data_IF_362600679330
#
_entry.id   IF_362600679330
#
_cell.length_a   1.000
_cell.length_b   1.000
_cell.length_c   1.000
_cell.angle_alpha   90.00
_cell.angle_beta   90.00
_cell.angle_gamma   90.00
#
_symmetry.space_group_name_H-M   'P 1'
#
loop_
_entity.id
_entity.type
_entity.pdbx_description
1 polymer ?
#
# COMPACT_ATOMS: atom_id res chain seq x y z
N UNK A 1 17.53 -3.41 -43.53
CA UNK A 1 16.52 -4.01 -42.63
C UNK A 1 16.39 -2.90 -41.56
N UNK A 2 15.41 -2.22 -41.69
CA UNK A 2 15.09 -0.73 -41.45
C UNK A 2 14.53 -1.52 -39.97
N UNK A 3 14.88 -0.57 -39.00
CA UNK A 3 14.15 -1.07 -37.39
C UNK A 3 13.35 0.00 -37.17
N UNK A 4 12.05 -0.66 -37.93
CA UNK A 4 10.78 0.38 -36.84
C UNK A 4 10.74 -0.38 -35.52
N UNK A 5 10.96 1.23 -35.17
CA UNK A 5 11.26 1.78 -33.63
C UNK A 5 9.50 1.05 -33.07
N UNK A 6 9.59 0.31 -32.40
CA UNK A 6 8.02 -0.28 -32.17
C UNK A 6 7.90 1.18 -30.87
N UNK A 7 6.57 1.64 -31.10
CA UNK A 7 6.59 2.68 -29.93
C UNK A 7 6.36 2.12 -28.31
N UNK A 8 6.67 2.57 -27.72
CA UNK A 8 6.94 2.51 -26.36
C UNK A 8 7.39 1.34 -25.69
N UNK A 9 8.56 0.40 -26.50
CA UNK A 9 9.33 -0.20 -26.39
C UNK A 9 11.17 -0.08 -26.35
N UNK A 10 12.28 -1.10 -25.71
CA UNK A 10 13.10 -1.13 -25.81
C UNK A 10 13.13 -2.74 -25.65
N UNK A 11 14.56 -2.84 -26.24
CA UNK A 11 15.05 -4.46 -25.94
C UNK A 11 16.18 -4.40 -24.42
N UNK A 12 16.15 -5.14 -23.96
CA UNK A 12 17.35 -6.01 -23.31
C UNK A 12 17.38 -6.98 -22.76
N UNK A 13 18.70 -7.23 -23.04
CA UNK A 13 19.06 -8.85 -22.87
C UNK A 13 18.25 -9.87 -24.21
N UNK A 14 17.60 -9.68 -25.23
CA UNK A 14 16.90 -10.05 -26.48
C UNK A 14 15.13 -10.18 -25.56
N UNK A 15 14.76 -9.70 -25.14
CA UNK A 15 13.51 -9.09 -24.17
C UNK A 15 12.75 -7.85 -24.57
N UNK A 16 11.92 -7.85 -25.29
CA UNK A 16 11.35 -6.20 -25.05
C UNK A 16 10.72 -6.01 -23.74
N UNK A 17 11.14 -4.71 -23.28
CA UNK A 17 10.31 -4.34 -22.58
C UNK A 17 9.00 -2.89 -22.98
N UNK A 18 8.23 -2.73 -22.22
CA UNK A 18 7.71 -1.18 -22.34
C UNK A 18 8.43 -0.26 -21.38
N UNK A 19 8.08 0.78 -22.02
CA UNK A 19 8.71 1.95 -21.25
C UNK A 19 7.70 3.27 -21.82
N UNK A 20 7.14 3.65 -20.96
CA UNK A 20 6.95 5.23 -21.51
C UNK A 20 6.49 6.47 -19.53
N UNK A 21 7.13 7.57 -19.99
CA UNK A 21 7.16 8.74 -19.23
C UNK A 21 5.57 8.70 -18.94
N UNK A 22 5.30 9.32 -17.65
CA UNK A 22 4.54 10.09 -16.94
C UNK A 22 4.04 11.40 -17.45
N UNK A 23 2.76 11.75 -17.86
CA UNK A 23 2.79 12.90 -18.10
C UNK A 23 3.06 14.27 -16.70
N UNK A 24 3.22 15.67 -17.11
CA UNK A 24 4.22 16.41 -16.29
C UNK A 24 2.92 16.39 -15.25
N UNK A 25 1.27 16.71 -15.38
CA UNK A 25 0.16 16.64 -14.71
C UNK A 25 0.04 15.70 -13.83
N UNK A 26 0.37 14.35 -13.97
CA UNK A 26 0.15 13.23 -13.15
C UNK A 26 1.45 13.24 -12.48
N UNK A 27 2.29 13.85 -11.99
CA UNK A 27 3.86 13.03 -11.83
C UNK A 27 3.10 12.85 -10.43
N UNK A 28 2.60 13.68 -9.45
CA UNK A 28 2.20 13.86 -8.39
C UNK A 28 1.43 12.28 -7.69
N UNK A 29 0.45 11.75 -8.91
CA UNK A 29 0.27 10.52 -8.63
C UNK A 29 0.88 9.47 -8.79
N UNK A 30 2.58 8.96 -9.15
CA UNK A 30 3.09 8.49 -9.27
C UNK A 30 4.62 8.26 -8.86
N UNK A 31 4.97 7.44 -8.16
CA UNK A 31 6.43 7.14 -7.76
C UNK A 31 7.44 7.54 -8.37
N UNK A 32 7.72 7.72 -9.49
CA UNK A 32 8.24 7.18 -10.62
C UNK A 32 8.09 8.02 -11.72
N UNK A 33 9.07 8.66 -12.81
CA UNK A 33 8.28 9.75 -14.06
C UNK A 33 8.35 8.73 -14.67
N UNK A 34 8.72 7.47 -14.88
CA UNK A 34 8.74 6.12 -16.23
C UNK A 34 8.00 5.19 -15.65
N UNK A 35 7.38 4.96 -16.15
CA UNK A 35 6.38 3.21 -16.19
C UNK A 35 7.04 2.34 -17.03
N UNK A 36 7.79 1.29 -16.42
CA UNK A 36 8.13 0.50 -17.45
C UNK A 36 8.94 -0.88 -16.74
N UNK A 37 8.29 -1.85 -17.49
CA UNK A 37 8.20 -3.21 -17.03
C UNK A 37 8.54 -3.93 -18.54
N UNK A 38 9.13 -5.48 -18.34
CA UNK A 38 9.02 -6.85 -19.25
C UNK A 38 8.27 -7.49 -20.53
N UNK A 39 7.67 -7.40 -20.88
CA UNK A 39 6.71 -7.65 -22.01
C UNK A 39 6.66 -9.15 -22.47
N UNK A 40 7.66 -9.73 -21.34
CA UNK A 40 7.81 -11.56 -21.30
C UNK A 40 7.73 -11.80 -23.31
N UNK A 41 8.24 -11.48 -24.05
CA UNK A 41 8.60 -12.32 -25.08
C UNK A 41 9.83 -11.77 -26.02
N UNK A 42 10.54 -12.30 -26.57
CA UNK A 42 11.61 -12.26 -27.67
C UNK A 42 10.91 -11.84 -29.29
N UNK A 43 9.95 -12.05 -29.70
CA UNK A 43 8.69 -11.74 -30.53
C UNK A 43 8.57 -10.39 -31.02
N UNK A 44 8.75 -9.75 -32.11
CA UNK A 44 8.32 -8.09 -32.30
C UNK A 44 6.92 -8.25 -32.15
N UNK A 45 6.18 -8.83 -32.87
CA UNK A 45 5.04 -8.49 -32.97
C UNK A 45 3.98 -8.81 -31.92
N UNK A 46 4.60 -9.69 -30.92
CA UNK A 46 3.75 -9.83 -29.90
C UNK A 46 4.16 -9.04 -29.20
N UNK A 47 5.33 -7.94 -29.16
CA UNK A 47 5.65 -7.09 -28.29
C UNK A 47 4.98 -5.91 -28.40
N UNK A 48 4.91 -5.45 -29.90
CA UNK A 48 4.26 -4.64 -30.66
C UNK A 48 2.47 -4.35 -30.17
N UNK A 49 1.72 -5.93 -30.32
CA UNK A 49 0.41 -5.82 -29.24
C UNK A 49 0.28 -5.92 -28.07
N UNK A 50 1.12 -5.45 -26.99
CA UNK A 50 1.33 -5.60 -25.74
C UNK A 50 1.66 -4.43 -25.41
N UNK A 51 2.39 -3.54 -26.17
CA UNK A 51 3.16 -2.35 -26.12
C UNK A 51 1.83 -1.64 -26.21
N UNK A 52 1.19 -1.77 -27.51
CA UNK A 52 -0.29 -0.87 -27.62
C UNK A 52 -0.96 -1.34 -26.26
N UNK A 53 -1.68 -2.24 -25.81
CA UNK A 53 -2.28 -2.19 -25.51
C UNK A 53 -1.92 -1.67 -23.97
N UNK A 54 -1.12 -1.63 -23.49
CA UNK A 54 -0.05 -1.36 -21.86
C UNK A 54 0.08 0.30 -22.43
N UNK A 55 -0.19 0.49 -23.71
CA UNK A 55 -0.32 2.06 -23.74
C UNK A 55 -1.58 2.87 -23.91
N UNK A 56 -2.92 1.82 -23.95
CA UNK A 56 -3.99 2.57 -23.86
C UNK A 56 -4.54 2.34 -22.75
N UNK A 57 -4.14 1.44 -21.52
CA UNK A 57 -4.57 1.35 -20.58
C UNK A 57 -3.81 2.58 -19.83
N UNK A 58 -3.02 2.91 -19.84
CA UNK A 58 -2.64 4.65 -19.48
C UNK A 58 -3.05 5.45 -19.68
N UNK A 59 -3.50 5.30 -21.28
CA UNK A 59 -3.73 6.41 -21.52
C UNK A 59 -5.27 6.72 -20.86
N UNK A 60 -6.25 5.66 -21.13
CA UNK A 60 -7.23 5.69 -20.34
C UNK A 60 -7.22 6.11 -18.76
N UNK A 61 -6.41 5.51 -18.16
CA UNK A 61 -6.31 5.81 -16.93
C UNK A 61 -6.00 7.32 -16.66
N UNK A 62 -5.11 7.91 -17.52
CA UNK A 62 -4.72 9.32 -17.33
C UNK A 62 -5.91 10.14 -17.73
N UNK A 63 -6.73 9.63 -18.85
CA UNK A 63 -7.91 10.74 -18.88
C UNK A 63 -8.71 10.04 -17.70
N UNK A 64 -9.03 9.53 -17.46
CA UNK A 64 -10.11 9.23 -15.87
C UNK A 64 -8.86 10.23 -15.09
N UNK A 65 -7.82 10.00 -14.49
CA UNK A 65 -7.90 11.08 -13.84
C UNK A 65 -7.74 12.67 -13.70
N UNK A 66 -7.14 13.37 -15.38
CA UNK A 66 -7.77 14.14 -15.94
C UNK A 66 -9.37 15.17 -15.57
N UNK A 67 -9.89 14.03 -15.15
CA UNK A 67 -11.34 14.17 -15.27
C UNK A 67 -11.84 14.37 -14.32
N UNK A 68 -11.00 13.66 -13.26
CA UNK A 68 -11.72 13.77 -11.78
C UNK A 68 -10.48 15.20 -11.47
N UNK A 69 -9.58 15.72 -11.93
CA UNK A 69 -9.18 17.25 -11.73
C UNK A 69 -9.98 18.22 -12.35
N UNK A 70 -10.61 17.99 -13.30
CA UNK A 70 -11.46 19.36 -13.79
C UNK A 70 -12.53 19.82 -12.99
N UNK A 71 -12.64 20.77 -12.53
CA UNK A 71 -13.70 21.80 -12.02
C UNK A 71 -14.39 21.72 -13.08
N UNK A 72 -15.87 21.33 -13.11
CA UNK A 72 -16.46 21.69 -14.00
C UNK A 72 -16.73 23.09 -13.46
N UNK A 73 -16.42 24.09 -15.12
CA UNK A 73 -16.55 25.37 -15.06
C UNK A 73 -18.12 25.96 -15.26
N UNK A 74 -18.29 26.71 -13.84
CA UNK A 74 -19.78 26.95 -13.67
C UNK A 74 -20.02 26.25 -12.62
N UNK A 75 -19.83 25.83 -11.57
CA UNK A 75 -20.12 24.80 -10.76
C UNK A 75 -21.12 25.11 -9.64
N UNK A 76 -20.22 26.82 -9.72
CA UNK A 76 -20.75 28.09 -8.44
C UNK A 76 -22.32 28.67 -9.15
N UNK A 77 -22.59 28.00 -10.59
CA UNK A 77 -23.76 28.91 -11.22
C UNK A 77 -25.01 27.71 -11.18
N UNK A 78 -25.11 26.36 -11.02
CA UNK A 78 -25.86 25.40 -10.56
C UNK A 78 -26.95 25.49 -9.82
N UNK A 79 -28.02 25.92 -10.47
CA UNK A 79 -29.55 26.42 -9.90
C UNK A 79 -30.13 25.33 -8.97
N UNK A 80 -29.94 25.08 -7.86
CA UNK A 80 -30.64 23.73 -7.26
C UNK A 80 -32.52 24.44 -6.90
N UNK A 81 -33.17 23.91 -7.98
CA UNK A 81 -34.59 23.74 -8.00
C UNK A 81 -34.97 23.63 -7.03
N UNK A 82 -36.17 23.45 -6.24
CA UNK A 82 -37.25 22.92 -6.01
C UNK A 82 -38.20 22.13 -6.36
N UNK A 83 -37.95 20.39 -6.01
CA UNK A 83 -38.61 19.99 -6.56
C UNK A 83 -40.22 19.81 -6.45
N UNK A 84 -41.33 20.01 -7.30
CA UNK A 84 -42.54 20.34 -7.66
C UNK A 84 -42.81 19.00 -8.53
N UNK A 85 -43.77 18.18 -7.80
CA UNK A 85 -44.16 17.10 -8.16
C UNK A 85 -45.58 17.48 -9.14
N UNK A 86 -45.21 17.00 -11.09
CA UNK A 86 -46.83 17.41 -11.65
C UNK A 86 -46.22 16.21 -12.34
N UNK A 87 -47.52 15.19 -12.15
CA UNK A 87 -48.07 14.48 -13.26
C UNK A 87 -47.95 14.65 -14.98
N UNK A 88 -48.07 14.23 -15.66
CA UNK A 88 -49.20 13.29 -16.51
C UNK A 88 -47.91 12.69 -18.01
N UNK A 89 -47.94 11.74 -18.90
CA UNK A 89 -48.17 10.13 -18.81
C UNK A 89 -47.22 9.29 -19.79
N UNK A 90 -46.60 8.60 -19.42
CA UNK A 90 -45.89 7.07 -20.38
C UNK A 90 -46.00 7.36 -21.82
N UNK A 91 -44.60 6.72 -22.14
CA UNK A 91 -44.35 6.79 -23.52
C UNK A 91 -42.98 6.89 -23.54
N UNK A 92 -41.61 6.36 -22.70
CA UNK A 92 -40.36 6.85 -23.53
C UNK A 92 -39.74 5.10 -22.09
N UNK A 93 -39.41 4.77 -23.13
CA UNK A 93 -38.25 2.92 -22.19
C UNK A 93 -37.43 4.00 -21.40
N UNK A 94 -37.88 3.58 -20.28
CA UNK A 94 -36.91 3.56 -19.01
C UNK A 94 -35.55 3.95 -19.14
N UNK A 95 -34.74 5.45 -18.87
CA UNK A 95 -33.01 4.81 -18.87
C UNK A 95 -33.14 4.73 -17.06
N UNK A 96 -32.73 2.78 -16.90
CA UNK A 96 -32.57 2.30 -16.13
C UNK A 96 -31.55 3.09 -14.88
N UNK A 97 -32.44 4.03 -13.91
CA UNK A 97 -31.58 4.89 -12.85
C UNK A 97 -31.23 4.56 -11.76
N UNK A 98 -30.33 4.09 -10.68
CA UNK A 98 -29.19 4.63 -10.94
C UNK A 98 -28.20 3.26 -10.47
N UNK A 99 -27.02 3.90 -11.38
CA UNK A 99 -25.51 3.43 -10.86
C UNK A 99 -25.32 3.96 -8.95
N UNK A 100 -25.43 2.98 -7.92
CA UNK A 100 -25.36 2.63 -6.88
C UNK A 100 -23.56 3.56 -6.83
N UNK A 101 -22.90 4.89 -6.50
CA UNK A 101 -21.50 4.95 -6.49
C UNK A 101 -20.99 3.66 -6.43
N UNK A 102 -20.52 3.09 -7.39
CA UNK A 102 -19.15 1.53 -6.85
C UNK A 102 -18.37 1.72 -6.33
N UNK A 103 -18.14 1.69 -5.25
CA UNK A 103 -16.85 2.48 -4.57
C UNK A 103 -15.88 0.61 -4.82
N UNK A 104 -14.65 0.44 -5.76
CA UNK A 104 -14.03 -0.28 -5.59
C UNK A 104 -12.84 -0.64 -4.96
N UNK A 105 -12.39 -1.86 -4.61
CA UNK A 105 -11.64 -1.95 -3.30
C UNK A 105 -10.47 -0.51 -3.68
N UNK A 106 -9.79 -0.48 -5.00
CA UNK A 106 -8.76 0.34 -4.74
C UNK A 106 -9.14 2.03 -4.55
N UNK A 107 -10.46 2.15 -4.71
CA UNK A 107 -10.64 3.64 -4.23
C UNK A 107 -10.87 3.11 -2.86
N UNK A 108 -11.22 2.87 -2.47
CA UNK A 108 -11.33 2.39 -1.11
C UNK A 108 -10.26 2.64 -0.15
N UNK A 109 -9.22 2.32 -0.79
CA UNK A 109 -7.63 2.19 -0.28
C UNK A 109 -7.14 3.61 -0.41
N UNK A 110 -7.42 4.28 -1.69
CA UNK A 110 -7.64 5.71 -1.76
C UNK A 110 -7.95 6.43 -0.41
N UNK A 111 -8.94 6.16 -0.45
CA UNK A 111 -10.12 6.79 0.70
C UNK A 111 -9.68 7.19 1.81
N UNK A 112 -9.47 5.77 2.37
CA UNK A 112 -8.61 5.69 3.37
C UNK A 112 -7.01 5.78 4.18
N UNK A 113 -6.42 5.70 2.84
CA UNK A 113 -5.30 6.49 3.05
C UNK A 113 -5.31 8.37 2.81
N UNK A 114 -6.30 8.81 2.03
CA UNK A 114 -6.68 10.18 2.09
C UNK A 114 -6.73 10.75 3.70
N UNK A 115 -7.77 9.94 4.09
CA UNK A 115 -7.96 10.14 5.19
C UNK A 115 -7.50 9.78 6.68
N UNK A 116 -7.25 8.68 6.81
CA UNK A 116 -6.22 8.43 7.68
C UNK A 116 -4.33 8.34 7.42
N UNK A 117 -4.02 8.43 6.66
CA UNK A 117 -2.98 8.44 6.33
C UNK A 117 -1.47 10.00 6.84
N UNK A 118 -2.67 10.90 6.34
CA UNK A 118 -2.27 12.24 6.89
C UNK A 118 -1.22 12.58 7.56
N UNK A 119 -1.17 12.33 8.62
CA UNK A 119 0.39 11.82 9.76
C UNK A 119 0.73 10.20 10.20
N UNK A 120 0.72 9.70 9.03
CA UNK A 120 1.25 7.99 8.78
C UNK A 120 2.26 7.88 8.37
N UNK A 121 3.20 7.48 8.76
CA UNK A 121 4.60 6.76 7.71
C UNK A 121 4.39 6.03 6.93
N UNK A 122 4.99 6.63 5.98
CA UNK A 122 5.52 5.23 4.29
C UNK A 122 5.20 3.83 4.78
N UNK A 123 5.43 3.70 5.57
CA UNK A 123 5.31 2.10 5.75
C UNK A 123 3.81 1.91 6.05
N UNK A 124 3.20 2.80 6.82
CA UNK A 124 1.41 2.36 6.72
C UNK A 124 0.45 2.83 5.08
N UNK A 125 1.15 3.51 4.87
CA UNK A 125 1.09 3.42 2.91
C UNK A 125 0.87 2.17 2.35
N UNK A 126 2.41 1.61 2.51
CA UNK A 126 2.88 0.52 1.78
C UNK A 126 1.94 -0.42 2.39
N UNK A 127 1.57 -0.79 3.84
CA UNK A 127 1.02 -1.54 4.47
C UNK A 127 -0.57 -1.62 3.90
N UNK A 128 -1.03 -0.69 3.90
CA UNK A 128 -2.69 -0.43 3.03
C UNK A 128 -2.84 -1.26 1.53
N UNK A 129 -1.71 -0.61 0.52
CA UNK A 129 -1.84 -0.76 -0.54
C UNK A 129 -1.15 -1.79 -1.05
N UNK A 130 -0.43 -2.91 -0.15
CA UNK A 130 0.27 -3.99 -0.39
C UNK A 130 -1.29 -5.55 0.04
N UNK A 131 -1.53 -5.06 0.89
CA UNK A 131 -2.67 -5.87 1.87
C UNK A 131 -3.55 -5.97 0.64
N UNK A 132 -4.53 -4.60 0.63
CA UNK A 132 -5.33 -5.23 -0.54
C UNK A 132 -5.23 -5.49 -1.93
N UNK A 133 -3.99 -4.52 -2.53
CA UNK A 133 -3.00 -5.00 -3.43
C UNK A 133 -3.06 -6.59 -3.62
N UNK A 134 -2.75 -7.41 -2.50
CA UNK A 134 -3.02 -8.93 -2.58
C UNK A 134 -4.44 -9.38 -2.45
N UNK A 135 -5.66 -8.32 -2.19
CA UNK A 135 -6.83 -9.01 -2.50
C UNK A 135 -7.27 -8.90 -3.74
N UNK A 136 -6.71 -7.49 -4.57
CA UNK A 136 -7.27 -7.26 -6.11
C UNK A 136 -6.05 -8.53 -6.72
N UNK A 137 -5.37 -8.62 -6.46
CA UNK A 137 -4.09 -9.78 -7.05
C UNK A 137 -5.13 -10.99 -7.32
N UNK A 138 -6.04 -11.59 -6.13
CA UNK A 138 -6.19 -13.10 -6.15
C UNK A 138 -8.04 -12.74 -6.31
N UNK A 139 -8.73 -11.93 -6.35
CA UNK A 139 -10.12 -11.87 -6.36
C UNK A 139 -10.88 -10.66 -7.20
N UNK A 140 -10.07 -9.90 -8.12
CA UNK A 140 -9.91 -8.62 -8.94
C UNK A 140 -10.09 -7.33 -8.14
N UNK A 141 -10.48 -6.45 -9.10
CA UNK A 141 -11.15 -5.23 -8.34
C UNK A 141 -12.24 -4.85 -8.16
N UNK A 142 -13.37 -5.76 -6.75
CA UNK A 142 -14.37 -5.28 -6.68
C UNK A 142 -14.79 -4.02 -6.06
N UNK A 143 -16.52 -3.89 -6.30
CA UNK A 143 -16.93 -3.09 -5.10
C UNK A 143 -16.94 -4.08 -3.59
N UNK A 144 -16.37 -2.70 -2.93
CA UNK A 144 -16.52 -3.32 -1.91
C UNK A 144 -17.57 -4.18 -1.10
N UNK A 145 -18.71 -4.28 -1.58
CA UNK A 145 -19.96 -4.95 -1.22
C UNK A 145 -20.36 -5.75 -2.04
N UNK A 146 -19.47 -6.26 -3.12
CA UNK A 146 -19.52 -7.42 -4.39
C UNK A 146 -18.35 -8.56 -3.67
N UNK A 147 -17.29 -8.59 -2.82
CA UNK A 147 -16.95 -9.64 -1.91
C UNK A 147 -17.82 -10.46 -1.73
N UNK A 148 -17.38 -11.81 -1.64
CA UNK A 148 -18.26 -12.67 -0.60
C UNK A 148 -16.98 -13.80 -0.11
N UNK A 149 -17.86 -14.84 0.59
CA UNK A 149 -16.82 -15.65 1.56
C UNK A 149 -15.60 -15.79 0.74
N UNK A 150 -16.32 -16.41 -0.15
CA UNK A 150 -15.27 -17.24 -1.38
C UNK A 150 -14.06 -16.35 -2.00
N UNK A 151 -14.30 -15.26 -1.96
CA UNK A 151 -13.54 -14.36 -2.27
C UNK A 151 -11.90 -14.86 -1.08
N UNK A 152 -12.83 -14.05 0.17
CA UNK A 152 -11.67 -14.16 1.54
C UNK A 152 -11.01 -15.43 1.68
N UNK A 153 -11.92 -16.64 0.68
CA UNK A 153 -11.06 -18.04 1.65
C UNK A 153 -10.13 -18.39 0.13
N UNK A 154 -10.27 -17.79 -1.26
CA UNK A 154 -9.63 -17.68 -2.12
C UNK A 154 -8.35 -17.08 -1.94
N UNK A 155 -8.56 -15.61 -1.67
CA UNK A 155 -7.47 -14.66 -1.13
C UNK A 155 -6.72 -15.32 0.61
N UNK A 156 -6.98 -16.18 1.04
CA UNK A 156 -6.16 -16.79 1.85
C UNK A 156 -5.21 -17.53 1.35
N UNK A 157 -5.88 -18.37 0.62
CA UNK A 157 -5.38 -19.62 -0.07
C UNK A 157 -4.25 -19.16 -1.24
N UNK A 158 -4.08 -18.05 -1.69
CA UNK A 158 -3.37 -16.96 -2.20
C UNK A 158 -1.90 -16.58 -1.28
N UNK A 159 -2.58 -16.15 -0.14
CA UNK A 159 -1.23 -16.30 0.69
C UNK A 159 -0.52 -17.24 1.40
N UNK A 160 -0.98 -18.37 1.81
CA UNK A 160 -0.46 -19.71 1.84
C UNK A 160 0.01 -20.11 0.66
N UNK A 161 -0.36 -20.10 -0.47
CA UNK A 161 0.43 -20.42 -1.32
C UNK A 161 1.92 -19.53 -1.96
N UNK A 162 1.82 -18.28 -1.50
CA UNK A 162 2.90 -17.45 -1.45
C UNK A 162 4.04 -18.06 -0.34
N UNK A 163 3.85 -18.93 0.66
CA UNK A 163 3.89 -19.30 1.55
C UNK A 163 4.46 -17.92 3.02
N UNK A 164 3.69 -17.13 3.09
CA UNK A 164 3.09 -16.15 4.07
C UNK A 164 3.66 -16.72 5.46
N UNK A 165 3.85 -16.89 6.76
CA UNK A 165 3.48 -17.12 7.83
C UNK A 165 2.48 -16.63 8.83
N UNK A 166 1.76 -17.34 9.34
CA UNK A 166 0.38 -16.97 10.08
C UNK A 166 0.65 -15.78 10.25
N UNK A 167 1.22 -15.41 11.04
CA UNK A 167 1.38 -13.65 11.80
C UNK A 167 1.36 -12.69 10.44
N UNK A 168 2.27 -13.22 9.51
CA UNK A 168 2.30 -12.16 8.45
C UNK A 168 0.78 -11.93 8.04
N UNK A 169 0.14 -13.20 7.43
CA UNK A 169 -1.38 -13.52 6.62
C UNK A 169 -2.46 -12.67 8.20
N UNK A 170 -2.02 -13.30 9.24
CA UNK A 170 -2.78 -11.91 9.99
C UNK A 170 -3.04 -10.91 10.59
N UNK A 171 -1.62 -10.03 10.07
CA UNK A 171 -1.74 -8.90 9.59
C UNK A 171 -2.33 -8.15 7.88
N UNK A 172 -1.90 -9.05 7.45
CA UNK A 172 -2.38 -8.89 5.62
C UNK A 172 -4.10 -8.42 6.04
N UNK A 173 -4.54 -9.95 6.32
CA UNK A 173 -6.21 -9.59 6.82
C UNK A 173 -6.88 -8.27 7.72
N UNK A 174 -5.51 -8.45 8.94
CA UNK A 174 -6.55 -7.07 9.91
C UNK A 174 -6.28 -5.68 9.20
N UNK A 175 -5.38 -5.55 7.98
CA UNK A 175 -5.17 -4.16 6.79
C UNK A 175 -6.37 -4.62 6.02
N UNK A 176 -6.80 -4.76 5.49
CA UNK A 176 -7.63 -5.40 4.49
C UNK A 176 -8.80 -5.00 5.18
N UNK A 177 -9.46 -5.65 6.67
CA UNK A 177 -10.89 -5.75 6.97
C UNK A 177 -10.67 -3.85 7.75
N UNK A 178 -9.76 -3.53 8.28
CA UNK A 178 -9.60 -1.98 8.30
C UNK A 178 -9.74 -0.81 7.51
N UNK A 179 -9.61 -1.45 6.07
CA UNK A 179 -10.05 -0.49 4.72
C UNK A 179 -11.09 -0.97 4.45
N UNK A 180 -11.84 -1.98 4.27
CA UNK A 180 -13.38 -2.08 4.13
C UNK A 180 -13.87 -1.63 4.69
N UNK A 181 -13.76 -1.91 6.00
CA UNK A 181 -14.76 -1.33 7.09
C UNK A 181 -14.96 0.27 7.28
N UNK A 182 -13.60 0.79 7.53
CA UNK A 182 -13.40 2.09 7.40
C UNK A 182 -14.38 3.07 6.09
N UNK A 183 -14.11 2.60 5.32
CA UNK A 183 -14.84 3.07 3.64
C UNK A 183 -16.06 2.45 3.91
N UNK A 184 -16.83 1.59 4.03
CA UNK A 184 -18.04 1.73 3.79
C UNK A 184 -18.90 2.34 5.28
N UNK A 185 -18.10 2.63 6.61
CA UNK A 185 -18.59 3.53 7.34
C UNK A 185 -18.38 4.89 6.58
N UNK A 186 -17.66 5.53 6.08
CA UNK A 186 -17.61 6.74 5.50
C UNK A 186 -18.24 6.92 4.09
N UNK A 187 -18.51 5.73 3.31
CA UNK A 187 -19.33 6.27 2.30
C UNK A 187 -21.26 5.63 2.98
N UNK A 188 -21.29 5.37 4.02
CA UNK A 188 -22.61 5.20 4.92
C UNK A 188 -23.04 3.68 4.36
N UNK A 189 -22.35 2.81 4.19
CA UNK A 189 -22.93 1.53 3.84
C UNK A 189 -23.10 0.06 4.79
N UNK A 190 -23.84 -0.24 5.16
CA UNK A 190 -23.44 -1.41 6.44
C UNK A 190 -23.41 -2.36 5.77
N UNK A 191 -22.23 -2.83 5.68
CA UNK A 191 -21.29 -4.52 5.31
C UNK A 191 -20.90 -5.27 6.49
N UNK A 192 -21.38 -6.96 6.36
CA UNK A 192 -20.82 -7.83 7.01
C UNK A 192 -19.78 -7.86 6.27
N UNK A 193 -18.54 -7.41 6.86
CA UNK A 193 -17.16 -8.15 5.61
C UNK A 193 -16.98 -9.16 6.10
N UNK A 194 -17.08 -9.35 4.51
CA UNK A 194 -16.17 -11.00 4.12
C UNK A 194 -14.93 -11.82 4.35
N UNK A 195 -14.32 -10.89 5.29
CA UNK A 195 -13.03 -11.04 5.01
C UNK A 195 -12.50 -11.57 6.83
N UNK A 196 -13.45 -10.90 7.88
CA UNK A 196 -13.92 -10.97 9.08
C UNK A 196 -14.18 -12.38 8.91
N UNK A 197 -13.50 -12.98 10.48
CA UNK A 197 -13.38 -14.56 10.98
C UNK A 197 -13.10 -15.57 9.72
N UNK A 198 -12.26 -15.56 9.00
CA UNK A 198 -11.93 -16.20 8.02
C UNK A 198 -10.56 -16.81 9.19
N UNK A 199 -10.44 -18.67 8.47
CA UNK A 199 -9.77 -19.31 9.46
C UNK A 199 -8.50 -19.47 8.91
N UNK A 200 -7.48 -19.87 9.50
CA UNK A 200 -6.11 -19.72 9.17
C UNK A 200 -5.05 -20.49 10.26
N UNK A 201 -4.48 -21.42 9.93
CA UNK A 201 -3.34 -21.64 11.23
C UNK A 201 -2.63 -20.44 11.17
N UNK A 202 -2.04 -19.67 12.34
CA UNK A 202 -1.72 -18.05 13.42
C UNK A 202 -0.33 -18.68 13.55
N UNK A 203 -0.02 -19.91 14.04
CA UNK A 203 1.55 -20.30 13.93
C UNK A 203 2.04 -20.69 13.18
N UNK A 204 1.05 -21.27 11.69
CA UNK A 204 2.21 -21.79 10.66
C UNK A 204 3.17 -20.89 10.34
N UNK A 205 4.22 -21.40 10.19
CA UNK A 205 5.96 -20.85 9.70
C UNK A 205 6.32 -19.11 10.61
N UNK A 206 5.87 -19.22 11.75
CA UNK A 206 6.49 -18.20 12.84
C UNK A 206 7.62 -19.06 14.13
N UNK A 207 8.43 -18.94 14.02
CA UNK A 207 9.93 -19.48 14.82
C UNK A 207 9.82 -18.56 16.25
N UNK A 208 9.41 -18.45 17.04
CA UNK A 208 10.13 -17.94 18.36
C UNK A 208 11.52 -17.85 18.26
N UNK A 209 11.91 -16.78 19.11
CA UNK A 209 13.16 -16.03 18.89
C UNK A 209 13.77 -16.55 20.25
N UNK A 210 14.56 -17.04 20.13
CA UNK A 210 15.21 -17.98 21.34
C UNK A 210 16.25 -16.36 22.10
N UNK A 211 16.38 -16.25 23.66
CA UNK A 211 17.02 -15.02 24.05
C UNK A 211 18.67 -15.70 23.67
N UNK A 212 19.28 -14.45 23.78
CA UNK A 212 20.62 -14.92 23.58
C UNK A 212 21.54 -14.95 25.18
N UNK A 213 22.41 -16.23 25.56
CA UNK A 213 22.81 -16.26 26.77
C UNK A 213 23.19 -15.50 27.38
N UNK A 214 23.74 -15.72 28.73
CA UNK A 214 23.95 -14.17 29.08
C UNK A 214 25.87 -14.06 28.55
N UNK A 215 26.70 -15.54 28.41
CA UNK A 215 28.21 -15.16 27.76
C UNK A 215 28.08 -15.20 26.62
N UNK A 216 26.88 -15.30 25.57
CA UNK A 216 27.31 -14.78 24.25
C UNK A 216 26.55 -12.92 24.20
N UNK A 217 26.33 -12.66 25.06
CA UNK A 217 25.67 -11.37 25.06
C UNK A 217 27.27 -10.66 25.79
N UNK A 218 27.92 -10.81 26.77
CA UNK A 218 29.12 -10.91 26.93
C UNK A 218 30.11 -11.24 25.51
N UNK A 219 30.51 -11.55 25.22
CA UNK A 219 31.29 -12.31 24.29
C UNK A 219 31.21 -11.17 23.05
N UNK A 220 29.65 -10.74 22.97
CA UNK A 220 29.00 -9.58 21.73
C UNK A 220 30.27 -8.33 22.28
N UNK A 221 29.72 -7.28 23.43
CA UNK A 221 29.92 -6.31 24.48
C UNK A 221 31.69 -6.60 24.38
N UNK A 222 32.72 -7.38 24.54
CA UNK A 222 34.41 -7.90 24.61
C UNK A 222 34.49 -7.32 23.41
N UNK A 223 33.76 -7.61 22.00
CA UNK A 223 34.13 -7.55 20.63
C UNK A 223 33.99 -6.05 20.15
N UNK A 224 32.57 -5.55 20.38
CA UNK A 224 32.34 -4.00 20.88
C UNK A 224 33.26 -3.02 21.13
N UNK A 225 33.70 -3.42 21.99
CA UNK A 225 35.00 -2.68 23.15
C UNK A 225 36.25 -2.31 22.08
N UNK A 226 36.44 -3.75 21.59
CA UNK A 226 38.08 -4.19 20.88
C UNK A 226 37.51 -3.32 19.50
N UNK A 227 36.32 -3.10 19.07
CA UNK A 227 36.50 -2.75 17.38
C UNK A 227 36.25 -1.35 17.58
N UNK A 228 35.75 -0.53 19.19
CA UNK A 228 35.61 0.57 18.94
C UNK A 228 34.84 1.96 18.52
N UNK A 229 34.00 1.31 17.42
CA UNK A 229 33.35 2.12 16.31
C UNK A 229 31.84 2.85 16.88
N UNK A 230 31.54 3.59 16.21
CA UNK A 230 30.24 3.89 16.25
C UNK A 230 28.92 2.79 16.34
N UNK A 231 29.44 2.04 15.15
CA UNK A 231 28.20 1.25 15.05
C UNK A 231 28.42 0.05 16.67
N UNK A 232 29.30 -0.12 16.58
CA UNK A 232 29.60 -1.10 18.08
C UNK A 232 29.29 -0.53 19.23
N UNK A 233 29.50 0.89 19.22
CA UNK A 233 28.63 1.77 20.84
C UNK A 233 27.21 1.71 20.87
N UNK A 234 26.50 1.70 19.80
CA UNK A 234 25.20 1.02 19.58
C UNK A 234 24.39 -0.09 20.38
N UNK A 235 25.37 -1.16 19.92
CA UNK A 235 25.11 -2.28 19.53
C UNK A 235 25.44 -3.18 21.28
N UNK A 236 26.60 -2.01 21.67
CA UNK A 236 26.88 -2.09 23.49
C UNK A 236 25.84 -1.62 23.90
N UNK A 237 25.35 -0.12 24.14
CA UNK A 237 24.03 0.91 24.52
C UNK A 237 23.11 -0.11 24.64
N UNK A 238 22.80 -0.59 22.95
CA UNK A 238 21.49 -1.65 23.65
C UNK A 238 21.97 -2.94 24.11
N UNK A 239 23.05 -3.60 24.38
CA UNK A 239 23.11 -4.76 24.63
C UNK A 239 23.30 -4.99 26.40
N UNK A 240 23.24 -3.45 27.12
CA UNK A 240 23.32 -3.10 28.53
C UNK A 240 22.70 -2.69 29.13
N UNK A 241 21.27 -2.17 28.08
CA UNK A 241 20.02 -1.02 28.74
C UNK A 241 19.37 -2.05 28.22
N UNK A 242 19.14 -2.53 27.19
CA UNK A 242 17.41 -3.15 26.52
C UNK A 242 16.99 -1.95 26.14
N UNK A 243 17.33 -1.19 25.96
CA UNK A 243 16.63 0.02 24.66
C UNK A 243 16.46 -0.50 23.52
N UNK A 244 15.23 -0.02 22.76
CA UNK A 244 14.64 -0.55 21.44
C UNK A 244 16.28 0.36 20.48
N UNK A 245 16.58 -0.22 19.32
CA UNK A 245 17.46 0.28 18.24
C UNK A 245 17.42 2.06 18.31
N UNK A 246 15.99 2.10 17.74
CA UNK A 246 15.29 3.51 17.45
C UNK A 246 15.90 4.43 18.35
N UNK A 247 15.44 3.93 19.83
CA UNK A 247 15.22 4.71 21.02
C UNK A 247 17.16 5.37 21.23
N UNK A 248 17.94 4.47 21.34
CA UNK A 248 19.81 4.36 21.54
C UNK A 248 20.40 4.70 20.19
N UNK A 249 19.76 5.04 19.10
CA UNK A 249 20.02 5.65 18.10
C UNK A 249 20.16 6.99 17.78
N UNK A 250 18.66 7.53 18.67
CA UNK A 250 18.04 8.66 18.90
C UNK A 250 18.30 9.80 19.68
N UNK A 251 19.03 8.77 20.76
CA UNK A 251 19.77 9.74 21.85
C UNK A 251 20.55 10.87 21.73
N UNK A 252 20.22 12.18 22.40
CA UNK A 252 21.06 13.20 22.27
C UNK A 252 21.89 13.08 23.62
N UNK A 253 23.48 13.65 23.66
CA UNK A 253 24.49 13.58 24.49
C UNK A 253 24.18 14.25 26.36
N UNK A 254 22.78 15.30 25.98
CA UNK A 254 22.53 15.72 27.18
C UNK A 254 21.27 14.53 27.91
N UNK A 255 20.97 13.34 27.17
CA UNK A 255 20.38 12.54 27.62
C UNK A 255 21.24 11.56 28.36
N UNK A 256 22.57 11.17 28.28
CA UNK A 256 23.25 10.38 28.75
C UNK A 256 24.04 11.14 30.23
N UNK A 257 23.36 10.73 31.70
CA UNK A 257 23.87 10.98 32.57
C UNK A 257 25.41 10.07 33.51
N UNK A 258 26.50 10.43 33.04
CA UNK A 258 27.91 9.79 33.64
C UNK A 258 28.21 10.62 34.98
N UNK A 259 27.59 11.45 35.21
CA UNK A 259 28.57 11.92 36.83
C UNK A 259 27.27 11.80 37.94
N UNK A 260 26.59 10.89 37.80
CA UNK A 260 25.73 10.20 39.10
C UNK A 260 26.35 9.01 39.45
N UNK A 261 26.30 8.51 40.78
CA UNK A 261 26.57 7.21 41.54
C UNK A 261 26.24 5.86 40.41
N UNK A 262 25.39 6.23 39.72
CA UNK A 262 24.95 4.93 38.99
C UNK A 262 25.00 5.51 36.97
N UNK A 263 25.45 5.51 36.48
CA UNK A 263 25.22 6.24 34.94
C UNK A 263 24.12 5.65 34.28
N UNK A 264 23.22 6.57 33.73
CA UNK A 264 22.02 6.15 33.43
C UNK A 264 21.70 7.20 32.31
N UNK A 265 20.22 6.54 31.40
CA UNK A 265 19.97 7.42 30.45
C UNK A 265 18.89 7.76 30.61
N UNK A 266 18.30 9.13 30.59
CA UNK A 266 17.10 9.86 30.28
C UNK A 266 16.58 10.10 29.24
N UNK A 267 15.61 9.17 28.61
CA UNK A 267 14.72 9.61 27.50
C UNK A 267 13.76 10.66 27.41
N UNK A 268 14.24 11.81 27.47
CA UNK A 268 13.26 12.87 27.28
C UNK A 268 12.04 12.96 26.03
N UNK A 269 11.05 12.59 25.80
CA UNK A 269 9.75 12.19 25.25
C UNK A 269 9.58 14.07 24.37
N UNK A 270 10.29 15.01 25.13
CA UNK A 270 9.86 16.46 24.79
C UNK A 270 10.99 16.58 23.80
N UNK A 271 11.79 16.36 22.93
CA UNK A 271 12.48 17.25 21.63
C UNK A 271 12.58 16.46 20.22
N UNK A 272 11.53 16.52 20.19
CA UNK A 272 11.35 16.28 18.63
C UNK A 272 10.67 17.40 18.02
N UNK A 273 11.42 18.44 17.43
CA UNK A 273 11.32 19.35 16.12
C UNK A 273 11.58 18.73 15.22
#
# INVERSE_FOLDING_TARGET
MEYQAVAFTFVKQGIYYFARKVPNDLRDHYTSSRISFSLRTRKAVVARARATKAAQQLDEHWHFLRMQNMDLPGKHMLRIGPQTPAAVPIGVSQPQAADEPALTLSEAVALYLRLKGNNRPATFHRAAERSCGYVIDACGDKDITAYTRADANAFRDSLIARVLSGSSITRVFGTVRSVINFAAAEVGITLTNPFAGVYYDRKAGVEDREPLGPEDVRRVQEKCHVADDEARWLVALVSDTGMRLAEAAGLHLDDIKLEGPIPHVCQSASKRD
#
